data_IF_876602836032
#
_entry.id   IF_876602836032
#
_cell.length_a   1.000
_cell.length_b   1.000
_cell.length_c   1.000
_cell.angle_alpha   90.00
_cell.angle_beta   90.00
_cell.angle_gamma   90.00
#
_symmetry.space_group_name_H-M   'P 1'
#
loop_
_entity.id
_entity.type
_entity.pdbx_description
1 polymer ?
#
# COMPACT_ATOMS: atom_id res chain seq x y z
N UNK A 1 -26.05 -3.65 -2.25
CA UNK A 1 -26.03 -2.06 -1.95
C UNK A 1 -24.94 -1.45 -2.24
N UNK A 2 -24.54 -0.33 -3.02
CA UNK A 2 -23.82 -0.04 -3.43
C UNK A 2 -23.11 0.99 -2.24
N UNK A 3 -22.27 0.29 -2.09
CA UNK A 3 -21.65 0.66 -0.29
C UNK A 3 -20.25 1.38 -0.74
N UNK A 4 -20.33 2.88 -0.86
CA UNK A 4 -19.53 4.20 -0.44
C UNK A 4 -18.63 3.66 0.45
N UNK A 5 -17.01 3.79 0.30
CA UNK A 5 -16.34 3.53 2.07
C UNK A 5 -16.71 3.96 2.53
N UNK A 6 -16.69 3.88 4.04
CA UNK A 6 -17.06 4.52 5.44
C UNK A 6 -16.02 6.15 5.38
N UNK A 7 -17.07 6.79 5.90
CA UNK A 7 -16.14 8.36 6.13
C UNK A 7 -14.93 8.40 6.37
N UNK A 8 -14.22 7.46 7.47
CA UNK A 8 -13.22 7.67 8.06
C UNK A 8 -11.89 7.80 6.77
N UNK A 9 -12.83 6.06 5.87
CA UNK A 9 -11.82 5.41 5.35
C UNK A 9 -11.07 5.92 3.91
N UNK A 10 -13.06 6.84 3.42
CA UNK A 10 -13.15 8.21 2.40
C UNK A 10 -11.95 9.64 2.36
N UNK A 11 -12.08 9.51 3.48
CA UNK A 11 -10.75 11.18 3.72
C UNK A 11 -9.50 10.30 4.12
N UNK A 12 -9.04 9.57 4.64
CA UNK A 12 -7.29 9.20 4.59
C UNK A 12 -7.11 8.55 2.91
N UNK A 13 -8.33 8.17 2.41
CA UNK A 13 -8.07 8.32 0.75
C UNK A 13 -7.46 9.16 -0.14
N UNK A 14 -8.53 10.56 0.36
CA UNK A 14 -8.42 11.78 0.24
C UNK A 14 -7.56 12.33 -0.02
N UNK A 15 -6.71 11.90 1.87
CA UNK A 15 -5.35 12.72 2.01
C UNK A 15 -4.14 11.95 1.24
N UNK A 16 -3.91 10.53 1.10
CA UNK A 16 -3.22 10.09 0.32
C UNK A 16 -2.93 10.44 -0.91
N UNK A 17 -4.16 10.75 -1.62
CA UNK A 17 -4.06 11.13 -3.16
C UNK A 17 -3.82 12.83 -3.11
N UNK A 18 -4.43 13.62 -2.03
CA UNK A 18 -3.81 14.82 -1.98
C UNK A 18 -2.17 14.56 -1.57
N UNK A 19 -1.76 14.09 -0.90
CA UNK A 19 -0.61 13.64 -0.64
C UNK A 19 0.88 13.26 -1.68
N UNK A 20 -0.20 12.61 -2.40
CA UNK A 20 0.73 11.95 -3.76
C UNK A 20 0.98 13.50 -4.57
N UNK A 21 -0.08 14.10 -5.13
CA UNK A 21 -0.12 14.93 -6.36
C UNK A 21 0.60 16.68 -5.29
N UNK A 22 1.01 16.58 -3.90
CA UNK A 22 1.93 17.11 -3.59
C UNK A 22 3.09 17.03 -3.79
N UNK A 23 3.52 15.91 -2.89
CA UNK A 23 4.53 15.62 -3.80
C UNK A 23 5.13 15.41 -5.16
N UNK A 24 4.24 15.36 -6.44
CA UNK A 24 4.63 15.25 -7.33
C UNK A 24 4.88 16.99 -8.19
N UNK A 25 4.29 17.76 -7.20
CA UNK A 25 4.81 19.23 -7.08
C UNK A 25 6.39 20.13 -6.43
N UNK A 26 6.05 19.01 -5.50
CA UNK A 26 7.84 19.19 -4.82
C UNK A 26 8.70 19.26 -4.82
N UNK A 27 8.88 18.28 -6.45
CA UNK A 27 9.98 18.17 -6.84
C UNK A 27 11.21 17.46 -6.73
N UNK A 28 11.01 16.23 -5.92
CA UNK A 28 12.60 15.21 -5.21
C UNK A 28 12.14 14.27 -6.18
N UNK A 29 13.85 13.91 -6.51
CA UNK A 29 14.16 13.57 -7.62
C UNK A 29 13.83 13.65 -9.34
N UNK A 30 14.60 14.97 -9.68
CA UNK A 30 15.09 14.64 -10.96
C UNK A 30 14.29 14.74 -11.71
N UNK A 31 13.85 16.33 -12.64
CA UNK A 31 13.27 16.39 -13.83
C UNK A 31 12.32 15.10 -14.14
N UNK A 32 11.27 14.63 -13.45
CA UNK A 32 10.20 14.89 -14.27
C UNK A 32 9.15 15.72 -15.00
N UNK A 33 9.28 16.02 -15.75
CA UNK A 33 8.50 17.43 -15.74
C UNK A 33 6.55 16.32 -16.38
N UNK A 34 5.89 16.96 -15.83
CA UNK A 34 4.45 16.38 -15.54
C UNK A 34 4.34 16.51 -16.91
N UNK A 35 3.63 15.86 -17.84
CA UNK A 35 3.22 15.69 -19.41
C UNK A 35 2.09 16.92 -19.01
N UNK A 36 2.26 18.04 -20.19
CA UNK A 36 1.48 19.23 -20.23
C UNK A 36 -0.10 19.09 -20.23
N UNK A 37 -0.46 17.88 -20.25
CA UNK A 37 -1.69 17.82 -20.36
C UNK A 37 -2.18 17.09 -18.99
N UNK A 38 -1.39 17.16 -17.61
CA UNK A 38 -1.82 16.80 -16.23
C UNK A 38 -2.05 17.81 -15.90
N UNK A 39 -3.83 17.73 -15.21
CA UNK A 39 -4.38 18.85 -14.55
C UNK A 39 -4.43 18.12 -13.05
N UNK A 40 -3.60 19.33 -12.27
CA UNK A 40 -3.82 18.79 -10.97
C UNK A 40 -4.36 19.88 -9.95
N UNK A 41 -5.56 19.86 -9.07
CA UNK A 41 -5.88 20.78 -8.91
C UNK A 41 -6.49 20.89 -7.34
N UNK A 42 -5.77 20.05 -6.41
CA UNK A 42 -5.16 20.06 -5.08
C UNK A 42 -4.35 21.14 -4.44
N UNK A 43 -4.89 21.73 -3.75
CA UNK A 43 -3.91 22.58 -3.13
C UNK A 43 -3.03 22.67 -2.15
N UNK A 44 -1.89 22.92 -1.38
CA UNK A 44 -0.96 22.21 -0.94
C UNK A 44 -1.65 22.19 0.63
N UNK A 45 -1.28 21.43 1.69
CA UNK A 45 -1.75 21.23 3.23
C UNK A 45 -3.44 20.72 3.29
N UNK A 46 -3.78 20.17 1.78
CA UNK A 46 -5.26 20.03 1.60
C UNK A 46 -5.08 17.67 2.00
N UNK A 47 -3.93 17.88 2.73
CA UNK A 47 -3.65 15.94 2.94
C UNK A 47 -4.11 16.03 4.50
N UNK A 48 -3.41 17.16 4.73
CA UNK A 48 -3.27 17.31 6.50
C UNK A 48 -5.07 17.23 6.59
N UNK A 49 -5.65 18.54 6.02
CA UNK A 49 -7.63 18.51 6.34
C UNK A 49 -7.78 16.72 5.93
N UNK A 50 -7.54 16.42 5.23
CA UNK A 50 -8.60 15.15 4.94
C UNK A 50 -7.59 14.32 6.01
N UNK A 51 -6.40 13.72 6.27
CA UNK A 51 -6.30 13.03 7.36
C UNK A 51 -6.50 13.52 8.81
N UNK A 52 -6.44 14.63 9.27
CA UNK A 52 -7.30 15.49 10.48
C UNK A 52 -8.85 15.08 10.62
N UNK A 53 -9.87 14.65 9.26
CA UNK A 53 -10.69 14.68 9.44
C UNK A 53 -11.03 13.02 9.16
N UNK A 54 -10.04 12.64 8.75
CA UNK A 54 -9.93 10.65 9.07
C UNK A 54 -9.74 10.62 10.93
N UNK A 55 -9.10 10.92 11.28
CA UNK A 55 -8.59 11.14 12.38
C UNK A 55 -9.24 11.26 13.21
N UNK A 56 -10.42 12.34 13.22
CA UNK A 56 -11.38 12.51 14.07
C UNK A 56 -12.73 11.69 13.71
N UNK A 57 -12.87 11.21 12.55
CA UNK A 57 -13.83 10.41 12.93
C UNK A 57 -13.23 8.56 12.74
N UNK A 58 -12.21 8.75 12.84
CA UNK A 58 -11.57 7.41 13.68
C UNK A 58 -12.03 7.29 15.42
N UNK A 59 -11.32 8.53 16.02
CA UNK A 59 -11.71 8.62 17.18
C UNK A 59 -12.58 8.42 17.41
N UNK A 60 -14.63 9.42 17.39
CA UNK A 60 -15.56 9.50 17.32
C UNK A 60 -16.27 8.42 17.45
N UNK A 61 -16.33 7.17 17.59
CA UNK A 61 -16.73 6.04 18.30
C UNK A 61 -16.84 4.80 17.49
N UNK A 62 -17.02 3.53 17.79
CA UNK A 62 -17.32 2.39 17.51
C UNK A 62 -15.80 1.15 18.07
N UNK A 63 -16.21 0.28 19.14
CA UNK A 63 -14.83 -0.83 18.98
C UNK A 63 -15.10 -1.86 18.23
N UNK A 64 -16.36 -1.62 17.08
CA UNK A 64 -16.94 -2.58 16.44
C UNK A 64 -15.48 -2.87 15.28
N UNK A 65 -14.92 -3.71 14.86
CA UNK A 65 -13.99 -3.73 13.95
C UNK A 65 -14.66 -4.07 12.64
N UNK A 66 -13.97 -3.11 12.03
CA UNK A 66 -14.06 -3.08 10.10
C UNK A 66 -13.03 -2.99 9.50
N UNK A 67 -12.89 -3.58 8.60
CA UNK A 67 -12.12 -3.58 7.32
C UNK A 67 -11.49 -2.28 7.16
N UNK A 68 -12.31 -1.48 6.86
CA UNK A 68 -11.97 0.17 6.51
C UNK A 68 -11.39 0.45 7.86
N UNK A 69 -11.60 0.56 9.13
CA UNK A 69 -10.91 1.27 9.96
C UNK A 69 -9.37 0.80 9.65
N UNK A 70 -9.29 -0.49 9.84
CA UNK A 70 -7.48 -1.09 9.88
C UNK A 70 -7.30 -0.34 8.57
N UNK A 71 -7.35 -0.07 7.38
CA UNK A 71 -7.24 0.33 6.53
C UNK A 71 -6.91 1.70 6.24
N UNK A 72 -7.87 2.78 6.99
CA UNK A 72 -7.64 4.34 7.30
C UNK A 72 -6.42 3.86 8.18
N UNK A 73 -6.37 3.22 9.46
CA UNK A 73 -5.28 3.45 10.41
C UNK A 73 -3.53 3.33 9.54
N UNK A 74 -3.39 2.51 8.43
CA UNK A 74 -2.62 2.00 7.83
C UNK A 74 -2.22 3.27 6.53
N UNK A 75 -3.78 3.96 6.44
CA UNK A 75 -3.34 5.30 5.25
C UNK A 75 -2.73 5.77 6.17
N UNK A 76 -3.05 6.09 7.51
CA UNK A 76 -2.56 7.61 8.39
C UNK A 76 -1.19 7.45 8.51
N UNK A 77 -1.05 6.01 9.37
CA UNK A 77 0.36 5.79 9.79
C UNK A 77 1.58 5.96 8.81
N UNK A 78 1.33 5.93 7.32
CA UNK A 78 2.15 5.37 6.36
C UNK A 78 2.30 6.16 4.95
N UNK A 79 1.49 7.18 4.67
CA UNK A 79 1.60 8.40 4.07
C UNK A 79 1.17 9.80 4.73
N UNK A 80 0.44 9.98 5.87
CA UNK A 80 0.07 11.14 6.62
C UNK A 80 1.75 11.83 6.72
N UNK A 81 1.72 13.35 6.72
CA UNK A 81 2.94 14.11 5.98
C UNK A 81 3.60 14.42 7.35
N UNK A 82 3.04 14.80 8.31
CA UNK A 82 3.20 14.97 9.62
C UNK A 82 3.01 14.83 10.77
N UNK A 83 2.78 12.92 10.12
CA UNK A 83 3.10 11.95 11.43
C UNK A 83 4.43 11.53 11.57
N UNK A 84 5.09 11.32 12.57
CA UNK A 84 6.65 10.76 12.85
C UNK A 84 5.92 9.07 13.21
N UNK A 85 6.14 8.09 12.17
CA UNK A 85 6.08 6.73 12.26
C UNK A 85 6.81 6.63 13.22
N UNK A 86 7.71 6.57 14.24
CA UNK A 86 8.51 6.39 15.41
C UNK A 86 7.52 6.43 16.64
N UNK A 87 7.00 7.69 16.40
CA UNK A 87 6.34 8.30 17.95
C UNK A 87 5.62 7.31 18.47
N UNK A 88 5.41 7.48 20.10
CA UNK A 88 4.48 6.39 20.73
C UNK A 88 2.98 6.48 20.02
N UNK A 89 2.80 7.60 19.98
CA UNK A 89 0.92 7.47 19.37
C UNK A 89 0.91 6.61 18.61
N UNK A 90 1.95 6.88 17.34
CA UNK A 90 1.75 5.94 15.64
C UNK A 90 2.04 4.37 16.56
N UNK A 91 2.36 3.98 17.56
CA UNK A 91 2.78 2.78 17.53
C UNK A 91 1.61 2.38 18.11
N UNK A 92 1.18 2.86 18.86
CA UNK A 92 -0.51 2.60 20.22
C UNK A 92 -1.32 2.35 18.99
N UNK A 93 -1.31 3.29 17.79
CA UNK A 93 -2.28 3.31 16.76
C UNK A 93 -1.97 1.98 15.87
N UNK A 94 -1.08 1.48 15.39
CA UNK A 94 -0.65 0.45 14.48
C UNK A 94 -1.24 -0.78 16.03
N UNK A 95 -0.68 -0.85 16.85
CA UNK A 95 -1.30 -2.03 17.51
C UNK A 95 -3.04 -1.90 17.74
N UNK A 96 -3.34 -0.78 17.91
CA UNK A 96 -5.12 -0.77 17.42
C UNK A 96 -5.48 -1.45 16.50
N UNK A 97 -4.76 -1.51 15.45
CA UNK A 97 -5.24 -2.01 14.29
C UNK A 97 -4.89 -3.81 14.34
N UNK A 98 -3.69 -3.95 14.61
CA UNK A 98 -3.61 -5.48 15.07
C UNK A 98 -4.68 -5.76 16.02
N UNK A 99 -5.32 -5.35 16.93
CA UNK A 99 -6.15 -5.72 18.13
C UNK A 99 -7.83 -6.10 16.77
N UNK A 100 -7.48 -4.79 15.82
CA UNK A 100 -8.90 -5.22 14.97
C UNK A 100 -8.94 -6.29 14.07
N UNK A 101 -7.50 -6.00 13.82
CA UNK A 101 -7.40 -7.43 12.60
C UNK A 101 -7.39 -8.62 13.00
N UNK A 102 -7.00 -8.86 14.68
CA UNK A 102 -7.26 -10.15 15.42
C UNK A 102 -8.85 -10.37 15.22
N UNK A 103 -9.51 -9.68 15.75
CA UNK A 103 -11.35 -9.51 15.64
C UNK A 103 -11.79 -9.97 14.71
N UNK A 104 -11.61 -9.51 13.69
CA UNK A 104 -11.74 -9.88 12.37
C UNK A 104 -11.43 -11.26 11.54
N UNK A 105 -10.57 -11.36 12.39
CA UNK A 105 -10.05 -12.99 11.77
C UNK A 105 -8.80 -12.73 10.34
N UNK A 106 -8.19 -11.72 10.63
CA UNK A 106 -7.27 -11.56 9.19
C UNK A 106 -6.18 -11.99 9.12
N UNK A 107 -5.49 -12.68 10.10
CA UNK A 107 -4.33 -13.24 10.40
C UNK A 107 -4.54 -15.11 10.05
N UNK A 108 -6.17 -15.01 9.63
CA UNK A 108 -6.79 -16.58 9.47
C UNK A 108 -7.11 -16.69 7.73
N UNK A 109 -6.49 -18.24 7.13
CA UNK A 109 -6.61 -18.06 6.04
C UNK A 109 -8.10 -17.84 5.45
N UNK A 110 -8.53 -17.09 4.69
CA UNK A 110 -10.36 -17.00 4.38
C UNK A 110 -10.38 -17.76 2.24
N UNK A 111 -9.49 -18.57 2.51
CA UNK A 111 -9.95 -19.28 1.29
C UNK A 111 -10.73 -19.91 1.11
N UNK A 112 -11.42 -20.91 2.13
CA UNK A 112 -12.59 -21.60 2.48
C UNK A 112 -13.81 -20.88 2.67
N UNK A 113 -13.80 -19.27 2.83
CA UNK A 113 -14.87 -18.37 3.26
C UNK A 113 -15.53 -18.19 1.91
N UNK A 114 -17.11 -18.40 2.39
CA UNK A 114 -18.06 -17.41 1.18
C UNK A 114 -18.26 -16.11 1.28
N UNK A 115 -16.93 -15.89 0.83
CA UNK A 115 -17.27 -14.60 0.03
C UNK A 115 -16.51 -14.40 -1.33
N UNK A 116 -17.00 -12.89 -1.51
CA UNK A 116 -15.95 -12.71 -2.80
C UNK A 116 -14.66 -12.71 -3.30
N UNK A 117 -14.13 -13.49 -4.31
CA UNK A 117 -12.01 -13.60 -4.06
C UNK A 117 -11.74 -12.03 -4.28
N UNK A 118 -12.58 -11.39 -4.61
CA UNK A 118 -11.59 -10.25 -4.67
C UNK A 118 -11.97 -9.47 -3.17
N UNK A 119 -12.75 -9.96 -2.22
CA UNK A 119 -12.53 -9.64 -1.19
C UNK A 119 -11.55 -10.32 0.03
N UNK A 120 -11.28 -11.72 -0.30
CA UNK A 120 -10.46 -12.38 0.15
C UNK A 120 -8.69 -11.61 -0.12
N UNK A 121 -8.85 -11.64 -1.27
CA UNK A 121 -7.52 -11.13 -1.93
C UNK A 121 -7.36 -9.68 -0.98
N UNK A 122 -8.59 -8.72 -0.72
CA UNK A 122 -8.29 -7.79 -0.24
C UNK A 122 -8.03 -7.82 1.51
N UNK A 123 -8.19 -8.88 1.93
CA UNK A 123 -8.44 -9.07 3.04
C UNK A 123 -6.81 -9.75 3.66
N UNK A 124 -6.25 -10.34 2.44
CA UNK A 124 -5.02 -10.98 2.73
C UNK A 124 -4.04 -9.59 2.15
N UNK A 125 -3.91 -8.94 1.31
CA UNK A 125 -3.31 -7.40 1.23
C UNK A 125 -3.37 -6.69 2.49
N UNK A 126 -4.38 -6.66 2.92
CA UNK A 126 -4.69 -5.39 4.15
C UNK A 126 -4.06 -6.09 5.82
N UNK A 127 -4.08 -7.72 5.86
CA UNK A 127 -3.58 -8.19 6.62
C UNK A 127 -1.48 -8.07 6.62
N UNK A 128 -1.41 -8.43 5.51
CA UNK A 128 -0.06 -8.14 4.69
C UNK A 128 0.95 -6.98 5.43
N UNK A 129 -0.18 -5.89 4.69
CA UNK A 129 0.41 -4.49 4.73
C UNK A 129 0.81 -3.98 5.92
N UNK A 130 -0.27 -4.31 6.99
CA UNK A 130 -0.16 -4.26 8.72
C UNK A 130 0.98 -5.66 9.06
N UNK A 131 1.31 -6.45 8.50
CA UNK A 131 2.22 -6.91 9.09
C UNK A 131 3.82 -6.17 9.20
N UNK A 132 3.75 -6.11 7.47
CA UNK A 132 5.18 -5.26 7.12
C UNK A 132 5.18 -3.82 8.25
N UNK A 133 4.11 -2.77 8.14
CA UNK A 133 4.08 -1.97 9.15
C UNK A 133 4.64 -1.91 10.67
N UNK A 134 3.52 -3.34 11.27
CA UNK A 134 4.21 -3.67 12.40
C UNK A 134 6.07 -4.03 12.81
N UNK A 135 6.10 -4.72 11.68
CA UNK A 135 7.86 -5.14 11.89
C UNK A 135 8.73 -3.93 11.45
N UNK A 136 8.83 -3.05 10.46
CA UNK A 136 8.97 -2.03 10.40
C UNK A 136 9.11 -0.88 11.45
N UNK A 137 7.77 -0.60 12.90
CA UNK A 137 7.93 0.10 13.36
C UNK A 137 8.71 -0.37 14.68
N UNK A 138 8.76 -1.91 14.48
CA UNK A 138 9.49 -2.89 15.91
C UNK A 138 10.75 -2.61 15.67
N UNK A 139 11.42 -2.67 14.67
CA UNK A 139 12.80 -3.06 14.41
C UNK A 139 13.34 -1.36 14.46
N UNK A 140 12.46 -0.41 13.99
CA UNK A 140 13.06 1.34 13.99
C UNK A 140 13.21 2.01 15.56
N UNK A 141 12.32 0.99 16.14
CA UNK A 141 11.91 1.30 17.91
C UNK A 141 12.66 0.74 19.17
N UNK A 142 13.47 -0.29 18.49
CA UNK A 142 14.23 -1.66 19.19
C UNK A 142 12.87 -2.56 20.17
N UNK A 143 11.39 -2.38 19.84
CA UNK A 143 10.08 -3.11 20.29
C UNK A 143 10.47 -4.29 20.30
N UNK A 144 9.42 -5.03 20.60
CA UNK A 144 9.15 -6.62 20.90
C UNK A 144 8.17 -6.61 19.42
N UNK A 145 8.20 -7.55 18.80
CA UNK A 145 7.67 -8.04 17.73
C UNK A 145 6.01 -8.30 18.58
N UNK A 146 5.09 -7.80 17.66
CA UNK A 146 3.52 -8.43 18.59
C UNK A 146 2.85 -9.36 17.34
N UNK A 147 3.34 -9.73 16.15
CA UNK A 147 2.92 -10.67 15.52
C UNK A 147 3.72 -11.98 15.25
N UNK A 148 3.27 -13.23 15.79
CA UNK A 148 4.07 -14.59 15.66
C UNK A 148 3.44 -15.16 14.44
N UNK A 149 4.52 -15.72 13.99
CA UNK A 149 4.26 -16.19 12.11
C UNK A 149 3.69 -17.41 12.50
N UNK A 150 3.77 -17.85 13.84
CA UNK A 150 2.69 -19.73 14.33
C UNK A 150 1.33 -19.17 14.13
N UNK A 151 1.03 -17.87 14.59
CA UNK A 151 -0.56 -17.60 14.94
C UNK A 151 -0.75 -17.42 13.30
N UNK A 152 -0.20 -17.49 12.39
CA UNK A 152 -0.58 -16.51 11.01
C UNK A 152 -0.80 -18.02 10.00
N UNK A 153 -2.01 -17.93 9.43
CA UNK A 153 -2.65 -19.03 8.60
C UNK A 153 -3.10 -18.50 7.33
N UNK A 154 -3.14 -16.80 6.75
CA UNK A 154 -3.46 -16.09 5.73
C UNK A 154 -1.94 -16.77 4.70
N UNK A 155 -3.04 -17.23 3.60
CA UNK A 155 -1.77 -16.94 2.89
C UNK A 155 -1.38 -15.84 1.57
N UNK A 156 -0.40 -15.62 0.85
CA UNK A 156 0.07 -14.59 0.27
C UNK A 156 -1.01 -14.11 -0.61
N UNK A 157 -1.08 -12.42 -1.28
CA UNK A 157 -1.74 -12.42 -2.31
C UNK A 157 -1.86 -13.00 -3.52
N UNK A 158 -2.53 -13.29 -4.39
CA UNK A 158 -2.18 -13.42 -5.86
C UNK A 158 -1.38 -12.25 -6.48
N UNK A 159 0.24 -12.78 -6.91
CA UNK A 159 0.76 -12.06 -7.71
C UNK A 159 0.45 -11.18 -8.93
N UNK A 160 -0.23 -11.97 -9.92
CA UNK A 160 -1.03 -11.84 -11.21
C UNK A 160 -2.20 -11.36 -11.33
N UNK A 161 -2.71 -10.40 -10.30
CA UNK A 161 -3.69 -9.11 -10.08
C UNK A 161 -3.60 -8.10 -10.66
N UNK A 162 -4.73 -8.29 -12.14
CA UNK A 162 -4.99 -7.26 -13.03
C UNK A 162 -4.35 -5.85 -13.01
N UNK A 163 -3.84 -5.29 -14.15
CA UNK A 163 -3.31 -3.93 -13.60
C UNK A 163 -4.54 -2.84 -13.67
N UNK A 164 -5.64 -3.75 -14.49
CA UNK A 164 -7.37 -3.09 -14.10
C UNK A 164 -7.54 -3.02 -12.64
N UNK A 165 -6.80 -4.08 -12.05
CA UNK A 165 -7.54 -3.74 -10.49
C UNK A 165 -6.45 -2.80 -9.88
N UNK A 166 -5.26 -2.25 -10.44
CA UNK A 166 -4.41 -1.34 -9.72
C UNK A 166 -4.43 0.18 -10.07
N UNK A 167 -4.77 0.19 -11.65
CA UNK A 167 -5.06 1.78 -12.25
C UNK A 167 -6.27 1.69 -12.63
N UNK A 168 -7.01 2.67 -12.62
CA UNK A 168 -8.17 3.25 -12.30
C UNK A 168 -8.35 3.81 -13.94
N UNK A 169 -9.35 3.59 -14.46
CA UNK A 169 -10.11 3.56 -15.86
C UNK A 169 -8.88 3.88 -16.98
N UNK A 170 -7.84 3.08 -17.06
CA UNK A 170 -6.90 3.84 -18.32
C UNK A 170 -7.43 3.38 -19.65
N UNK A 171 -8.33 1.95 -19.73
CA UNK A 171 -9.11 1.47 -20.96
C UNK A 171 -10.13 2.63 -21.58
N UNK A 172 -10.40 3.21 -20.45
CA UNK A 172 -11.58 4.28 -20.81
C UNK A 172 -10.95 5.82 -20.92
N UNK A 173 -10.03 6.25 -20.62
CA UNK A 173 -9.19 7.30 -20.70
C UNK A 173 -8.13 7.17 -22.13
N UNK A 174 -7.73 5.92 -22.24
CA UNK A 174 -6.94 6.05 -23.01
C UNK A 174 -6.61 6.84 -24.25
N UNK A 175 -8.22 6.70 -25.20
CA UNK A 175 -7.64 7.46 -26.77
C UNK A 175 -7.37 9.12 -25.92
N UNK A 176 -7.84 9.73 -24.53
CA UNK A 176 -7.55 10.47 -24.52
C UNK A 176 -6.01 11.02 -23.96
N UNK A 177 -5.69 9.72 -23.65
CA UNK A 177 -4.25 10.09 -23.07
C UNK A 177 -3.49 9.65 -24.28
N UNK A 178 -3.74 9.12 -25.15
CA UNK A 178 -3.00 8.91 -26.45
C UNK A 178 -2.55 10.47 -26.95
N UNK A 179 -3.94 10.90 -27.06
CA UNK A 179 -4.21 12.41 -27.81
C UNK A 179 -3.63 13.34 -27.37
N UNK A 180 -3.02 12.99 -26.01
CA UNK A 180 -2.73 14.59 -25.39
C UNK A 180 -3.37 15.35 -24.66
N UNK A 181 -4.98 14.98 -24.73
CA UNK A 181 -5.92 15.83 -24.48
C UNK A 181 -5.75 15.90 -22.98
N UNK A 182 -6.04 17.53 -22.54
CA UNK A 182 -6.08 17.74 -21.07
C UNK A 182 -7.24 17.41 -20.23
N UNK A 183 -7.35 16.70 -19.80
CA UNK A 183 -8.53 16.50 -18.34
C UNK A 183 -7.60 15.63 -17.11
N UNK A 184 -8.91 15.70 -16.40
CA UNK A 184 -8.46 15.40 -14.73
C UNK A 184 -8.15 13.91 -14.93
N UNK A 185 -6.66 13.34 -14.27
CA UNK A 185 -6.42 12.11 -14.60
C UNK A 185 -6.04 11.58 -13.03
N UNK A 186 -6.54 10.00 -13.06
CA UNK A 186 -5.96 9.64 -11.60
C UNK A 186 -4.24 10.08 -11.52
N UNK A 187 -3.60 9.88 -10.74
CA UNK A 187 -2.15 10.16 -10.27
C UNK A 187 -1.95 9.20 -10.89
N UNK A 188 -2.22 7.59 -10.57
CA UNK A 188 -1.67 6.56 -11.09
C UNK A 188 -1.14 6.60 -12.31
N UNK A 189 -2.27 7.18 -13.44
CA UNK A 189 -1.93 7.48 -14.79
C UNK A 189 -1.20 8.46 -15.22
N UNK A 190 -0.65 9.20 -14.12
CA UNK A 190 0.53 10.35 -14.84
C UNK A 190 1.47 10.14 -15.22
N UNK A 191 2.03 8.77 -15.36
CA UNK A 191 3.50 8.25 -16.32
C UNK A 191 2.89 8.30 -17.70
N UNK A 192 3.30 8.58 -18.79
CA UNK A 192 3.13 8.20 -19.77
C UNK A 192 2.91 6.74 -20.48
N UNK A 193 1.63 5.88 -21.07
CA UNK A 193 1.56 4.51 -21.35
C UNK A 193 2.83 3.72 -22.68
N UNK A 194 3.53 4.79 -22.90
CA UNK A 194 4.82 3.67 -23.83
C UNK A 194 5.45 3.88 -23.04
N UNK A 195 5.91 4.69 -21.94
CA UNK A 195 7.10 4.56 -20.59
C UNK A 195 6.65 2.80 -19.92
N UNK A 196 5.42 2.57 -20.13
CA UNK A 196 4.96 1.66 -19.68
C UNK A 196 4.73 0.48 -20.14
N UNK A 197 4.97 0.16 -21.54
CA UNK A 197 4.79 -0.80 -22.57
C UNK A 197 5.91 -1.07 -22.74
N UNK A 198 7.31 -1.21 -23.15
CA UNK A 198 8.20 -1.32 -24.00
C UNK A 198 8.81 -2.65 -23.31
N UNK A 199 8.37 -3.89 -24.61
CA UNK A 199 9.22 -5.08 -23.99
C UNK A 199 9.32 -5.89 -22.92
N UNK A 200 8.29 -7.01 -22.80
CA UNK A 200 8.24 -8.08 -21.84
C UNK A 200 7.07 -8.22 -21.25
N UNK A 201 7.14 -9.66 -20.48
CA UNK A 201 6.07 -10.28 -19.69
C UNK A 201 6.49 -9.18 -18.96
N UNK A 202 5.34 -8.32 -18.06
CA UNK A 202 5.53 -7.42 -16.87
C UNK A 202 5.19 -7.98 -15.87
N UNK A 203 6.29 -7.65 -14.29
CA UNK A 203 6.15 -7.61 -13.51
C UNK A 203 5.03 -7.85 -12.64
N UNK A 204 4.39 -8.77 -12.10
CA UNK A 204 3.07 -9.14 -11.93
C UNK A 204 3.26 -7.90 -10.68
N UNK A 205 2.11 -6.57 -10.31
CA UNK A 205 2.09 -5.68 -9.44
C UNK A 205 2.33 -5.89 -8.04
N UNK A 206 1.76 -7.01 -7.75
CA UNK A 206 1.80 -7.26 -6.61
C UNK A 206 3.53 -8.00 -5.87
N UNK A 207 3.87 -8.47 -7.20
CA UNK A 207 5.47 -9.06 -7.23
C UNK A 207 6.42 -8.78 -5.91
N UNK A 208 6.83 -7.49 -5.76
CA UNK A 208 7.48 -6.53 -4.95
C UNK A 208 6.78 -6.20 -3.80
N UNK A 209 5.61 -6.33 -3.54
CA UNK A 209 4.64 -6.30 -2.25
C UNK A 209 4.94 -7.73 -1.84
N UNK A 210 4.79 -8.89 -2.58
CA UNK A 210 5.32 -10.19 -1.59
C UNK A 210 6.51 -10.60 -1.27
N UNK A 211 7.84 -9.96 -2.42
CA UNK A 211 9.21 -9.57 -1.92
C UNK A 211 9.14 -9.12 -0.40
N UNK A 212 8.33 -7.73 -0.33
CA UNK A 212 8.66 -6.92 1.48
C UNK A 212 8.17 -7.70 1.95
N UNK A 213 6.62 -8.50 1.45
CA UNK A 213 6.58 -9.19 2.70
C UNK A 213 7.33 -10.42 3.48
N UNK A 214 7.61 -11.23 2.44
CA UNK A 214 8.92 -12.28 2.76
C UNK A 214 10.38 -11.65 3.70
N UNK A 215 10.69 -10.16 3.14
CA UNK A 215 11.55 -9.59 3.88
C UNK A 215 11.24 -9.19 5.20
N UNK A 216 10.37 -8.76 5.48
CA UNK A 216 9.59 -8.46 6.93
C UNK A 216 9.52 -9.72 7.44
N UNK A 217 8.72 -10.83 6.85
CA UNK A 217 8.95 -11.95 7.98
C UNK A 217 10.44 -12.78 8.42
N UNK A 218 11.35 -12.69 7.20
CA UNK A 218 12.95 -12.78 7.64
C UNK A 218 13.24 -11.46 9.29
N UNK A 219 12.91 -10.17 9.09
CA UNK A 219 13.20 -9.58 9.53
C UNK A 219 12.56 -9.53 11.52
N UNK A 220 11.23 -10.03 11.21
CA UNK A 220 10.58 -10.40 12.40
C UNK A 220 11.50 -11.62 12.89
N UNK A 221 11.58 -12.67 12.31
CA UNK A 221 12.90 -13.62 13.08
C UNK A 221 13.97 -13.06 13.44
N UNK A 222 14.58 -12.24 12.81
CA UNK A 222 15.89 -11.47 13.18
C UNK A 222 15.95 -10.64 14.44
N UNK A 223 14.78 -10.27 14.65
CA UNK A 223 14.09 -9.29 15.69
C UNK A 223 14.13 -10.53 16.87
N UNK A 224 13.28 -11.63 16.51
CA UNK A 224 12.69 -12.35 18.26
C UNK A 224 13.98 -13.29 18.53
N UNK A 225 14.85 -13.66 16.97
CA UNK A 225 16.34 -14.72 17.24
C UNK A 225 17.51 -14.59 17.52
N UNK A 226 17.62 -12.82 17.61
CA UNK A 226 19.05 -12.33 17.65
C UNK A 226 18.68 -11.00 18.69
N UNK A 227 17.31 -10.43 18.81
CA UNK A 227 17.60 -9.04 19.42
C UNK A 227 16.64 -9.08 20.51
N UNK A 228 16.01 -9.82 20.69
CA UNK A 228 14.81 -9.91 21.82
C UNK A 228 16.23 -10.24 23.46
N UNK A 229 15.60 -9.71 24.45
CA UNK A 229 16.73 -9.73 25.98
C UNK A 229 17.09 -11.34 25.79
N UNK A 230 15.72 -12.42 25.91
CA UNK A 230 16.78 -13.39 25.80
C UNK A 230 17.37 -14.26 24.82
N UNK A 231 16.98 -13.91 23.78
CA UNK A 231 17.75 -14.35 22.35
C UNK A 231 19.43 -13.79 22.60
N UNK A 232 19.16 -12.19 23.14
CA UNK A 232 20.82 -12.15 23.21
C UNK A 232 21.56 -12.66 24.07
N UNK A 233 21.16 -12.87 25.64
CA UNK A 233 21.50 -13.83 26.13
C UNK A 233 22.37 -15.34 25.91
N UNK A 234 20.93 -15.80 25.23
CA UNK A 234 21.04 -17.18 24.92
C UNK A 234 22.49 -17.21 23.80
N UNK A 235 22.28 -16.50 22.97
CA UNK A 235 23.70 -15.99 21.74
C UNK A 235 25.00 -15.78 22.50
N UNK A 236 24.90 -14.67 23.92
CA UNK A 236 26.11 -15.06 24.55
C UNK A 236 26.32 -16.08 25.48
N UNK A 237 25.19 -17.14 25.46
CA UNK A 237 26.49 -18.19 26.56
C UNK A 237 26.58 -19.18 25.42
N UNK A 238 25.76 -19.40 24.37
CA UNK A 238 25.90 -20.46 23.05
C UNK A 238 25.97 -20.25 21.89
N UNK A 239 26.48 -19.10 21.84
CA UNK A 239 26.97 -18.51 20.44
C UNK A 239 25.58 -18.45 19.24
N UNK A 240 25.51 -17.76 18.10
CA UNK A 240 24.45 -17.99 17.13
C UNK A 240 24.74 -18.49 15.80
N UNK A 241 25.79 -19.27 15.81
CA UNK A 241 26.11 -19.59 14.36
C UNK A 241 25.57 -19.97 13.51
N UNK A 242 24.65 -21.14 14.09
CA UNK A 242 23.56 -21.24 13.01
C UNK A 242 22.55 -21.09 12.75
N UNK A 243 21.97 -19.62 13.85
CA UNK A 243 20.87 -18.83 13.52
C UNK A 243 21.16 -18.17 12.42
N UNK A 244 22.10 -17.20 12.99
CA UNK A 244 23.12 -16.60 11.51
C UNK A 244 23.15 -16.84 10.32
N UNK A 245 23.69 -18.48 10.25
CA UNK A 245 23.94 -19.23 9.10
C UNK A 245 22.40 -19.74 8.31
N UNK A 246 21.25 -19.73 9.18
CA UNK A 246 20.00 -19.96 8.71
C UNK A 246 19.63 -18.20 8.46
N UNK A 247 19.30 -17.35 9.17
CA UNK A 247 19.00 -16.32 8.40
C UNK A 247 20.01 -15.64 7.33
N UNK A 248 21.27 -15.97 6.91
CA UNK A 248 21.87 -14.99 6.06
C UNK A 248 21.49 -16.27 4.95
N UNK A 249 21.41 -17.45 4.82
CA UNK A 249 20.61 -18.41 3.66
C UNK A 249 19.17 -17.24 3.32
N UNK A 250 18.49 -17.72 4.14
CA UNK A 250 17.04 -16.84 3.89
C UNK A 250 17.01 -15.63 3.06
N UNK A 251 17.86 -14.45 3.72
CA UNK A 251 18.04 -13.45 3.09
C UNK A 251 18.87 -13.87 1.98
N UNK A 252 19.88 -14.41 1.54
CA UNK A 252 20.40 -14.35 0.08
C UNK A 252 19.38 -15.29 -0.73
N UNK A 253 18.69 -16.29 0.04
CA UNK A 253 17.60 -16.82 -1.18
C UNK A 253 16.76 -15.70 -1.69
N UNK A 254 16.05 -15.34 -0.12
CA UNK A 254 14.87 -13.94 -0.88
C UNK A 254 16.12 -12.90 -1.87
N UNK A 255 17.07 -12.31 -2.03
CA UNK A 255 17.62 -11.23 -2.59
C UNK A 255 17.58 -12.43 -4.21
N UNK A 256 17.88 -13.92 -4.68
CA UNK A 256 17.90 -14.09 -5.82
C UNK A 256 16.55 -14.47 -6.07
N UNK A 257 15.57 -14.47 -5.65
CA UNK A 257 14.03 -15.02 -5.81
C UNK A 257 13.26 -13.82 -6.55
N UNK A 258 14.06 -12.64 -6.80
CA UNK A 258 13.52 -11.94 -7.75
C UNK A 258 13.04 -12.57 -9.01
N UNK A 259 11.87 -12.16 -10.06
CA UNK A 259 11.61 -12.27 -10.97
C UNK A 259 12.99 -11.83 -12.25
N UNK A 260 13.45 -12.60 -13.76
CA UNK A 260 14.20 -11.87 -14.58
C UNK A 260 13.53 -10.24 -15.08
N UNK A 261 12.16 -10.23 -15.08
CA UNK A 261 11.02 -8.73 -15.19
C UNK A 261 11.65 -8.14 -14.11
N UNK A 262 11.50 -8.31 -13.00
CA UNK A 262 11.53 -6.92 -11.98
C UNK A 262 13.63 -6.39 -11.80
N UNK A 263 14.13 -7.33 -12.06
CA UNK A 263 15.54 -7.47 -12.23
C UNK A 263 16.04 -6.54 -13.66
N UNK A 264 15.41 -6.34 -14.77
CA UNK A 264 15.78 -6.40 -15.92
C UNK A 264 14.84 -4.88 -15.91
N UNK A 265 13.79 -4.62 -15.06
CA UNK A 265 12.91 -3.71 -15.33
C UNK A 265 14.23 -2.19 -14.73
N UNK A 266 14.02 -1.34 -15.79
CA UNK A 266 14.19 0.23 -15.62
C UNK A 266 14.60 1.31 -14.70
N UNK A 267 13.63 0.05 -13.73
CA UNK A 267 13.53 1.21 -12.70
C UNK A 267 14.36 2.05 -11.91
N UNK A 268 14.72 3.09 -12.25
CA UNK A 268 15.54 4.26 -11.26
C UNK A 268 15.99 3.44 -10.24
N UNK A 269 15.05 2.87 -9.23
CA UNK A 269 15.28 2.66 -7.90
C UNK A 269 15.98 0.97 -7.90
N UNK A 270 16.25 0.08 -8.84
CA UNK A 270 16.50 -0.96 -8.97
C UNK A 270 18.16 -1.09 -9.30
N UNK A 271 19.04 0.17 -9.83
CA UNK A 271 20.31 -0.06 -10.21
C UNK A 271 21.31 -0.31 -9.44
N UNK A 272 21.82 -1.68 -9.32
CA UNK A 272 22.44 -2.49 -8.86
C UNK A 272 23.74 -1.70 -8.84
N UNK A 273 24.35 -0.88 -9.83
CA UNK A 273 25.49 -0.01 -10.16
C UNK A 273 26.08 1.33 -8.84
N UNK A 274 24.27 1.46 -8.68
CA UNK A 274 24.30 2.65 -7.32
C UNK A 274 24.35 2.62 -5.82
N UNK A 275 23.81 1.01 -5.69
CA UNK A 275 23.92 0.67 -4.65
C UNK A 275 22.61 1.19 -3.34
N UNK A 276 21.59 1.45 -4.30
CA UNK A 276 20.26 2.12 -3.81
C UNK A 276 19.30 0.70 -3.76
N UNK A 277 19.51 -0.35 -2.95
CA UNK A 277 18.50 -1.11 -3.00
C UNK A 277 17.30 -0.56 -1.46
N UNK A 278 18.06 0.24 -1.03
CA UNK A 278 17.09 0.94 0.52
C UNK A 278 16.06 1.68 0.15
N UNK A 279 16.08 2.85 -0.71
CA UNK A 279 14.88 3.91 -0.65
C UNK A 279 14.12 3.08 -2.07
N UNK A 280 14.03 1.93 -2.35
CA UNK A 280 13.22 1.31 -3.21
C UNK A 280 12.15 0.19 -2.20
N UNK A 281 13.06 0.10 -0.72
CA UNK A 281 11.36 -0.25 0.00
C UNK A 281 10.76 0.57 0.45
N UNK A 282 11.07 1.86 0.86
CA UNK A 282 10.25 2.88 1.53
C UNK A 282 8.87 3.34 0.54
N UNK A 283 9.55 3.50 -0.99
CA UNK A 283 9.17 3.88 -2.19
C UNK A 283 8.18 2.58 -2.68
N UNK A 284 8.33 1.33 -2.67
CA UNK A 284 7.57 0.23 -2.88
C UNK A 284 6.44 0.24 -2.03
N UNK A 285 7.01 0.34 -0.54
CA UNK A 285 5.64 0.72 0.31
C UNK A 285 4.71 1.84 0.26
N UNK A 286 5.49 2.61 0.50
CA UNK A 286 4.84 4.53 -0.39
C UNK A 286 3.53 4.02 -1.74
N UNK A 287 4.29 3.36 -2.60
CA UNK A 287 3.57 3.02 -4.50
C UNK A 287 2.83 1.81 -4.01
N UNK A 288 3.03 0.64 -3.06
CA UNK A 288 2.07 -0.42 -2.66
C UNK A 288 0.88 0.26 -1.69
N UNK A 289 1.52 0.94 -0.69
CA UNK A 289 0.39 1.53 0.01
C UNK A 289 -0.74 2.45 -0.49
N UNK A 290 0.22 3.34 -1.94
CA UNK A 290 -0.64 4.05 -2.57
C UNK A 290 -1.97 3.39 -3.60
N UNK A 291 -1.26 2.09 -4.29
CA UNK A 291 -1.63 1.23 -5.76
C UNK A 291 -2.82 0.09 -4.74
N UNK A 292 -2.82 -0.45 -3.44
CA UNK A 292 -3.64 -0.72 -2.78
C UNK A 292 -5.00 -0.10 -2.15
N UNK A 293 -4.83 1.13 -2.21
CA UNK A 293 -5.72 2.00 -1.48
C UNK A 293 -6.71 2.59 -2.28
N UNK A 294 -6.13 3.13 -3.67
CA UNK A 294 -6.22 3.29 -4.29
C UNK A 294 -7.67 3.02 -5.52
N UNK A 295 -7.50 1.66 -5.65
CA UNK A 295 -8.44 0.44 -6.22
C UNK A 295 -9.26 -0.24 -5.68
N UNK A 296 -10.42 0.03 -5.44
CA UNK A 296 -11.24 -0.21 -5.50
C UNK A 296 -11.87 -1.77 -5.28
N UNK A 297 -12.72 -2.26 -4.16
CA UNK A 297 -13.75 -3.26 -3.97
C UNK A 297 -15.13 -2.58 -5.01
N UNK A 298 -15.49 -1.52 -4.69
CA UNK A 298 -17.01 -0.88 -4.98
C UNK A 298 -17.54 0.28 -5.89
N UNK A 299 -16.13 -0.02 -7.23
CA UNK A 299 -17.04 0.46 -8.51
C UNK A 299 -16.78 -0.39 -9.57
N UNK A 300 -17.65 -1.51 -9.92
CA UNK A 300 -18.19 -2.12 -11.21
C UNK A 300 -19.40 -1.61 -11.09
N UNK A 301 -19.76 -1.21 -12.47
CA UNK A 301 -21.18 -0.83 -12.93
C UNK A 301 -21.44 -1.87 -13.71
N UNK A 302 -22.34 -2.57 -13.13
CA UNK A 302 -23.02 -3.42 -14.19
C UNK A 302 -23.76 -2.98 -15.38
N UNK A 303 -23.98 -3.09 -16.71
CA UNK A 303 -24.33 -2.49 -17.65
C UNK A 303 -25.87 -3.47 -18.04
N UNK A 304 -26.91 -2.14 -17.42
CA UNK A 304 -28.20 -2.35 -17.53
C UNK A 304 -28.29 -2.21 -19.11
N UNK A 305 -29.09 -3.32 -19.45
CA UNK A 305 -29.74 -3.01 -21.12
C UNK A 305 -30.85 -2.51 -21.27
N UNK A 306 -30.95 -0.76 -21.31
CA UNK A 306 -32.54 -0.51 -21.79
C UNK A 306 -31.67 0.74 -22.60
N UNK A 307 -32.66 1.74 -24.01
CA UNK A 307 -32.12 2.12 -24.60
C UNK A 307 -32.61 4.05 -24.15
N UNK A 308 -31.15 4.69 -23.97
CA UNK A 308 -32.04 6.15 -24.34
C UNK A 308 -33.06 7.07 -23.78
N UNK A 309 -32.49 7.74 -22.68
CA UNK A 309 -33.12 9.12 -22.38
C UNK A 309 -32.14 10.35 -22.16
N UNK A 310 -31.16 10.85 -23.17
CA UNK A 310 -30.44 11.69 -22.64
C UNK A 310 -30.73 12.49 -21.53
N UNK A 311 -30.19 12.38 -20.34
CA UNK A 311 -29.82 13.72 -18.95
C UNK A 311 -28.82 13.20 -17.97
N UNK A 312 -27.96 13.84 -17.98
CA UNK A 312 -27.01 14.34 -17.23
C UNK A 312 -26.32 13.36 -16.08
N UNK A 313 -26.04 12.60 -16.36
CA UNK A 313 -25.23 12.12 -14.96
C UNK A 313 -24.06 12.92 -14.86
N UNK A 314 -23.71 13.65 -13.39
CA UNK A 314 -22.95 13.93 -12.86
C UNK A 314 -21.66 13.25 -12.56
N UNK A 315 -20.71 13.79 -13.80
CA UNK A 315 -18.91 13.24 -13.69
C UNK A 315 -18.89 14.35 -12.54
N UNK A 316 -18.77 13.90 -11.23
CA UNK A 316 -17.96 14.85 -10.05
C UNK A 316 -16.58 15.40 -10.43
N UNK A 317 -16.88 16.24 -10.43
CA UNK A 317 -16.17 17.23 -11.44
C UNK A 317 -15.67 18.39 -9.69
N UNK A 318 -14.39 18.35 -9.16
CA UNK A 318 -13.91 19.35 -8.44
C UNK A 318 -14.76 21.02 -8.53
N UNK A 319 -15.56 21.32 -7.95
CA UNK A 319 -15.76 22.77 -8.07
C UNK A 319 -16.87 23.15 -6.91
N UNK A 320 -16.53 24.07 -6.47
CA UNK A 320 -17.07 24.59 -4.80
C UNK A 320 -16.56 23.56 -3.90
N UNK A 321 -16.67 24.28 -2.81
CA UNK A 321 -16.79 25.31 -1.58
C UNK A 321 -15.49 25.53 -0.78
N UNK A 322 -15.09 26.97 -1.29
CA UNK A 322 -15.14 28.56 -0.57
C UNK A 322 -16.08 28.83 -0.13
N UNK A 323 -16.34 28.72 1.29
CA UNK A 323 -17.65 30.06 2.24
C UNK A 323 -17.13 29.84 3.41
#
# INVERSE_FOLDING_TARGET
MDAFPSGDLLNAMFGAAARFVEHQRTGYEGQRELPSDVMLDVSIGWSNSFFDRAEHLLLNWSTTPTLSKIQTILLILNTRPDRNIKSSDSWQMGGFAIRLAHLLGLHKSCDHWDIPDREKETRKRVWWTLYITDVFQTAMLGRGVNLRDEDITVGYPDVTADWEEVMDAYEIDKDKILSKQPFPRFPSLSTPFKITVSVGKRAPIYELFLSLVKLSQINSRILLSLHSPRARQYSYEHGSDNIVATLDHELTEWRYSFSRTVRNSKIPDFNHQKGYFAPALPYCYFILVHSFYFINPFLKRQPLNHPLHHNRFVRMRLKAVCA
#
